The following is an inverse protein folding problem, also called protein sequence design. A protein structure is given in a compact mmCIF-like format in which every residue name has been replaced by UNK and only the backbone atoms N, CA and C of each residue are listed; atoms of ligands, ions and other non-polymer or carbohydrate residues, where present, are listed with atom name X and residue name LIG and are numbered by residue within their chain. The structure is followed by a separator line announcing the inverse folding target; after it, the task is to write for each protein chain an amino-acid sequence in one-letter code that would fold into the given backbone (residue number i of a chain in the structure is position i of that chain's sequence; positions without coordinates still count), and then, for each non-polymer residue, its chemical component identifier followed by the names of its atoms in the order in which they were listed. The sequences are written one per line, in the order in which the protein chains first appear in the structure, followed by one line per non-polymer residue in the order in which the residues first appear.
data_IF_001311141109
#
_entry.id   IF_001311141109
#
_cell.length_a   1.000
_cell.length_b   1.000
_cell.length_c   1.000
_cell.angle_alpha   90.00
_cell.angle_beta   90.00
_cell.angle_gamma   90.00
#
_symmetry.space_group_name_H-M   'P 1'
#
loop_
_entity.id
_entity.type
_entity.pdbx_description
1 polymer ?
#
# COMPACT_ATOMS: atom_id res chain seq x y z
N UNK A 1 -51.64 -24.53 8.26
CA UNK A 1 -50.43 -24.13 7.02
C UNK A 1 -49.16 -23.57 7.60
N UNK A 2 -48.35 -23.89 7.48
CA UNK A 2 -46.88 -22.92 7.90
C UNK A 2 -46.38 -22.65 6.06
N UNK A 3 -46.48 -21.11 6.14
CA UNK A 3 -46.32 -20.76 5.03
C UNK A 3 -45.07 -21.07 5.27
N UNK A 4 -44.00 -22.28 4.66
CA UNK A 4 -42.63 -22.17 3.83
C UNK A 4 -42.35 -20.60 3.08
N UNK A 5 -41.50 -19.62 4.29
CA UNK A 5 -40.68 -18.64 3.29
C UNK A 5 -39.83 -19.70 2.56
N UNK A 6 -39.70 -19.58 0.99
CA UNK A 6 -38.67 -19.95 0.41
C UNK A 6 -37.15 -19.54 1.13
N UNK A 7 -36.30 -20.98 1.86
CA UNK A 7 -35.04 -20.26 1.74
C UNK A 7 -34.25 -20.18 0.56
N UNK A 8 -33.28 -18.85 0.68
CA UNK A 8 -32.87 -18.37 -0.47
C UNK A 8 -31.69 -18.89 -0.37
N UNK A 9 -31.58 -20.12 -1.14
CA UNK A 9 -30.52 -21.04 -2.04
C UNK A 9 -29.56 -20.44 -2.92
N UNK A 10 -28.36 -20.08 -2.28
CA UNK A 10 -27.59 -19.72 -3.25
C UNK A 10 -27.10 -20.63 -3.47
N UNK A 11 -27.25 -20.37 -5.40
CA UNK A 11 -26.66 -22.09 -6.34
C UNK A 11 -25.72 -21.32 -6.96
N UNK A 12 -24.99 -22.18 -7.86
CA UNK A 12 -24.43 -21.39 -8.51
C UNK A 12 -25.29 -21.52 -10.02
N UNK A 13 -25.04 -20.57 -10.75
CA UNK A 13 -25.74 -19.69 -12.15
C UNK A 13 -25.48 -20.69 -13.57
N UNK A 14 -26.54 -20.94 -14.21
CA UNK A 14 -26.28 -21.64 -15.46
C UNK A 14 -25.89 -20.79 -16.65
N UNK A 15 -25.30 -20.89 -17.53
CA UNK A 15 -24.62 -19.63 -18.55
C UNK A 15 -25.70 -19.05 -19.36
N UNK A 16 -26.85 -19.86 -19.43
CA UNK A 16 -28.14 -19.23 -19.85
C UNK A 16 -28.49 -18.29 -18.60
N UNK A 17 -28.51 -18.55 -17.72
CA UNK A 17 -28.83 -17.34 -16.61
C UNK A 17 -27.91 -15.97 -16.39
N UNK A 18 -26.56 -16.27 -17.10
CA UNK A 18 -25.54 -15.30 -16.76
C UNK A 18 -25.89 -14.88 -17.86
N UNK A 19 -26.34 -14.96 -18.94
CA UNK A 19 -26.72 -13.75 -19.91
C UNK A 19 -27.75 -13.26 -19.81
N UNK A 20 -28.94 -13.67 -19.20
CA UNK A 20 -30.26 -13.33 -19.43
C UNK A 20 -30.38 -12.11 -17.73
N UNK A 21 -30.19 -12.76 -16.88
CA UNK A 21 -30.09 -12.54 -15.35
C UNK A 21 -29.09 -11.03 -15.48
N UNK A 22 -29.75 -10.21 -14.29
CA UNK A 22 -29.02 -8.57 -14.19
C UNK A 22 -27.92 -9.02 -13.30
N UNK A 23 -26.34 -8.77 -13.37
CA UNK A 23 -25.12 -8.59 -12.48
C UNK A 23 -25.36 -7.83 -11.73
N UNK A 24 -25.50 -8.13 -10.27
CA UNK A 24 -25.14 -7.20 -9.25
C UNK A 24 -24.08 -7.21 -8.60
N UNK A 25 -23.65 -6.35 -7.44
CA UNK A 25 -22.32 -6.76 -6.51
C UNK A 25 -23.41 -7.52 -5.27
N UNK A 26 -22.27 -8.84 -4.78
CA UNK A 26 -23.04 -9.33 -3.73
C UNK A 26 -22.78 -9.07 -2.26
N UNK A 27 -23.03 -9.26 -1.61
CA UNK A 27 -23.04 -9.01 -0.19
C UNK A 27 -21.31 -9.17 0.35
N UNK A 28 -21.10 -8.58 1.01
CA UNK A 28 -19.31 -8.57 1.23
C UNK A 28 -19.31 -8.76 3.21
N UNK A 29 -18.38 -10.16 3.06
CA UNK A 29 -18.27 -10.30 4.29
C UNK A 29 -17.75 -9.78 5.34
N UNK A 30 -17.91 -9.71 6.60
CA UNK A 30 -17.01 -9.06 7.85
C UNK A 30 -15.69 -9.05 7.64
N UNK A 31 -14.27 -10.29 7.21
CA UNK A 31 -13.55 -10.20 7.00
C UNK A 31 -12.83 -9.10 5.80
N UNK A 32 -13.46 -9.19 5.22
CA UNK A 32 -13.39 -8.31 3.93
C UNK A 32 -13.05 -6.84 4.19
N UNK A 33 -14.26 -6.26 5.23
CA UNK A 33 -14.27 -4.91 5.79
C UNK A 33 -13.00 -4.72 6.80
N UNK A 34 -12.52 -6.01 7.61
CA UNK A 34 -11.33 -5.90 8.30
C UNK A 34 -10.07 -5.89 7.91
N UNK A 35 -9.77 -6.16 6.71
CA UNK A 35 -8.82 -6.10 5.51
C UNK A 35 -8.67 -4.85 4.78
N UNK A 36 -10.00 -4.03 4.70
CA UNK A 36 -9.94 -2.58 4.25
C UNK A 36 -9.61 -1.99 5.01
N UNK A 37 -10.39 -2.08 6.44
CA UNK A 37 -9.58 -1.24 7.40
C UNK A 37 -8.03 -1.46 7.83
N UNK A 38 -7.57 -2.20 7.85
CA UNK A 38 -6.32 -2.85 8.35
C UNK A 38 -5.33 -1.77 7.03
N UNK A 39 -5.50 -2.16 5.66
CA UNK A 39 -5.27 -1.50 4.39
C UNK A 39 -5.18 0.04 5.01
N UNK A 40 -6.30 0.67 5.20
CA UNK A 40 -6.72 1.96 5.54
C UNK A 40 -5.79 2.80 6.38
N UNK A 41 -5.85 1.54 7.46
CA UNK A 41 -5.12 2.34 8.96
C UNK A 41 -3.34 2.08 8.49
N UNK A 42 -3.32 1.43 7.60
CA UNK A 42 -1.51 1.45 7.40
C UNK A 42 -0.80 2.54 6.19
N UNK A 43 -2.34 2.78 5.50
CA UNK A 43 -1.97 4.13 4.14
C UNK A 43 -2.43 5.24 5.72
N UNK A 44 -3.09 5.31 6.61
CA UNK A 44 -2.87 6.27 7.46
C UNK A 44 -1.55 6.43 8.14
N UNK A 45 -0.82 5.55 8.60
CA UNK A 45 0.49 5.39 9.04
C UNK A 45 1.47 5.99 8.28
N UNK A 46 1.35 5.91 7.12
CA UNK A 46 2.38 6.05 6.09
C UNK A 46 2.19 7.63 5.68
N UNK A 47 1.21 7.72 5.54
CA UNK A 47 1.23 9.46 5.03
C UNK A 47 1.43 10.70 6.41
N UNK A 48 0.60 9.71 7.68
CA UNK A 48 0.93 10.62 8.83
C UNK A 48 2.65 10.54 9.37
N UNK A 49 3.55 9.36 9.38
CA UNK A 49 5.17 9.49 9.43
C UNK A 49 5.88 10.14 8.85
N UNK A 50 5.29 9.79 7.24
CA UNK A 50 6.18 10.05 5.91
C UNK A 50 6.31 11.95 6.04
N UNK A 51 4.64 12.62 6.17
CA UNK A 51 4.67 13.88 6.05
C UNK A 51 5.54 15.27 6.90
N UNK A 52 6.01 14.81 8.02
CA UNK A 52 6.86 15.35 8.88
C UNK A 52 8.73 15.51 8.71
N UNK A 53 8.76 14.09 7.63
CA UNK A 53 10.16 14.14 7.75
C UNK A 53 10.82 15.26 7.12
N UNK A 54 10.42 15.95 5.89
CA UNK A 54 11.03 17.15 5.26
C UNK A 54 11.56 18.56 6.34
N UNK A 55 10.61 18.28 7.40
CA UNK A 55 10.34 19.91 8.01
C UNK A 55 11.48 19.21 9.16
N UNK A 56 11.27 17.94 9.52
CA UNK A 56 12.21 16.95 10.75
C UNK A 56 13.72 17.23 10.39
N UNK A 57 13.77 17.12 8.98
CA UNK A 57 15.36 16.60 8.19
C UNK A 57 15.86 18.01 8.14
N UNK A 58 15.37 18.89 7.61
CA UNK A 58 15.97 20.29 6.51
C UNK A 58 16.14 21.47 8.06
N UNK A 59 15.16 21.18 8.71
CA UNK A 59 15.46 22.85 9.61
C UNK A 59 15.98 22.08 11.23
N UNK A 60 16.63 23.15 11.82
CA UNK A 60 17.11 23.06 12.85
C UNK A 60 16.34 23.73 13.59
N UNK A 61 16.42 23.04 15.49
CA UNK A 61 15.39 23.24 16.22
C UNK A 61 15.40 24.57 16.86
N UNK A 62 16.23 25.41 16.03
CA UNK A 62 16.08 26.92 16.45
C UNK A 62 14.78 27.94 15.68
N UNK A 63 14.51 26.90 15.23
CA UNK A 63 13.64 28.04 13.50
C UNK A 63 12.29 28.33 14.02
N UNK A 64 12.04 29.88 14.17
CA UNK A 64 10.86 30.31 14.80
C UNK A 64 9.97 29.90 13.33
N UNK A 65 10.20 30.06 12.64
CA UNK A 65 8.83 30.46 11.27
C UNK A 65 8.67 28.89 10.65
N UNK A 66 9.23 27.98 10.83
CA UNK A 66 9.17 26.56 10.22
C UNK A 66 9.90 25.38 11.42
N UNK A 67 8.96 24.71 11.79
CA UNK A 67 9.40 23.17 12.76
C UNK A 67 10.58 22.79 11.96
N UNK A 68 11.15 22.85 13.12
CA UNK A 68 12.72 21.69 12.61
C UNK A 68 13.02 21.04 13.70
N UNK A 69 13.98 19.98 13.84
CA UNK A 69 14.72 19.22 14.61
C UNK A 69 16.35 18.72 14.67
N UNK A 70 16.73 18.29 12.73
CA UNK A 70 18.11 17.85 12.67
C UNK A 70 19.04 19.27 11.70
N UNK A 71 18.37 20.12 11.39
CA UNK A 71 19.32 21.22 10.33
C UNK A 71 20.25 20.51 9.50
N UNK A 72 19.84 19.26 8.74
CA UNK A 72 20.61 18.58 7.59
C UNK A 72 20.56 19.52 6.93
N UNK A 73 19.65 20.31 7.00
CA UNK A 73 19.48 21.45 5.12
C UNK A 73 18.07 20.48 3.99
N UNK A 74 18.33 20.94 3.29
CA UNK A 74 17.00 20.65 2.35
C UNK A 74 17.42 19.36 1.59
N UNK A 75 18.31 20.07 0.50
CA UNK A 75 18.86 19.12 -0.58
C UNK A 75 19.36 17.34 0.36
N UNK A 76 19.72 17.22 1.78
CA UNK A 76 19.97 16.04 2.53
C UNK A 76 18.68 15.48 2.57
N UNK A 77 17.15 16.44 3.19
CA UNK A 77 15.78 15.98 3.65
C UNK A 77 15.38 15.26 2.55
N UNK A 78 15.54 16.09 1.19
CA UNK A 78 14.92 15.57 -0.25
C UNK A 78 15.56 13.72 -0.13
N UNK A 79 17.20 14.15 -0.25
CA UNK A 79 17.77 12.99 -0.76
C UNK A 79 17.65 11.34 0.50
N UNK A 80 17.34 11.70 1.62
CA UNK A 80 16.92 10.39 2.53
C UNK A 80 15.53 10.51 1.90
N UNK A 81 14.37 10.95 2.22
CA UNK A 81 13.27 10.38 1.81
C UNK A 81 12.83 9.98 0.87
N UNK A 82 13.96 10.37 -0.71
CA UNK A 82 13.86 9.56 -2.23
C UNK A 82 14.37 8.27 -2.02
N UNK A 83 15.73 8.11 -1.11
CA UNK A 83 15.73 6.95 -0.70
C UNK A 83 14.97 6.06 0.17
N UNK A 84 14.60 6.41 0.95
CA UNK A 84 13.04 5.77 1.19
C UNK A 84 12.31 5.30 0.96
N UNK A 85 11.68 6.22 -0.46
CA UNK A 85 10.92 6.27 -1.78
C UNK A 85 11.28 4.73 -2.61
N UNK A 86 12.66 5.03 -2.86
CA UNK A 86 13.06 3.77 -3.40
C UNK A 86 13.29 2.85 -3.10
N UNK A 87 13.65 2.89 -2.15
CA UNK A 87 13.05 1.37 -1.23
C UNK A 87 12.09 0.54 -1.23
N UNK A 88 11.09 1.54 -0.63
CA UNK A 88 9.79 1.31 -0.60
C UNK A 88 8.94 0.55 -1.58
N UNK A 89 9.70 1.17 -2.89
CA UNK A 89 9.10 0.54 -4.34
C UNK A 89 10.03 -0.78 -4.57
N UNK A 90 11.57 -0.97 -4.10
CA UNK A 90 11.71 -1.82 -4.90
C UNK A 90 11.83 -3.10 -3.72
N UNK A 91 11.46 -2.82 -2.32
CA UNK A 91 11.15 -3.99 -1.77
C UNK A 91 10.25 -4.76 -2.14
N UNK A 92 8.65 -4.16 -2.66
CA UNK A 92 7.92 -5.19 -2.49
C UNK A 92 7.74 -6.03 -3.30
N UNK A 93 9.00 -6.42 -4.66
CA UNK A 93 9.02 -7.09 -5.57
C UNK A 93 9.73 -8.61 -4.57
N UNK A 94 10.40 -8.23 -3.90
CA UNK A 94 11.17 -9.36 -2.75
C UNK A 94 10.34 -10.24 -1.86
N UNK A 95 9.24 -8.70 -1.34
CA UNK A 95 8.34 -9.53 -0.67
C UNK A 95 7.39 -10.19 -0.93
N UNK A 96 7.01 -9.53 -2.26
CA UNK A 96 5.60 -10.88 -3.10
C UNK A 96 6.60 -11.56 -3.19
N UNK A 97 7.85 -12.29 -3.67
CA UNK A 97 8.76 -14.01 -3.59
C UNK A 97 8.36 -14.56 -2.34
N UNK A 98 8.74 -14.18 -1.47
CA UNK A 98 8.98 -14.58 0.09
C UNK A 98 7.45 -15.24 0.45
N UNK A 99 6.42 -14.18 0.32
CA UNK A 99 5.04 -14.20 0.58
C UNK A 99 4.38 -15.53 -0.16
N UNK A 100 4.50 -15.19 -1.15
CA UNK A 100 4.14 -16.40 -2.02
C UNK A 100 4.99 -17.99 -1.78
N UNK A 101 6.11 -17.87 -1.73
CA UNK A 101 6.47 -19.58 -1.48
C UNK A 101 6.77 -19.83 -0.33
N UNK A 102 7.51 -18.82 0.59
CA UNK A 102 7.71 -19.46 1.92
C UNK A 102 6.66 -19.37 3.14
N UNK A 103 6.28 -17.94 3.36
CA UNK A 103 5.52 -17.27 4.80
C UNK A 103 4.04 -16.97 4.87
N UNK A 104 3.50 -16.92 3.58
CA UNK A 104 2.53 -16.66 3.06
C UNK A 104 1.77 -15.83 3.09
N UNK A 105 0.52 -15.40 2.50
CA UNK A 105 0.41 -13.78 2.68
C UNK A 105 -0.39 -13.19 3.86
N UNK A 106 -1.04 -13.89 4.62
CA UNK A 106 -1.10 -13.90 5.99
C UNK A 106 -0.18 -13.62 7.34
N UNK A 107 1.00 -14.08 6.79
CA UNK A 107 1.82 -13.92 7.50
C UNK A 107 2.93 -13.11 7.86
N UNK A 108 3.36 -12.85 6.03
CA UNK A 108 4.02 -11.45 5.28
C UNK A 108 3.45 -10.08 5.91
N UNK A 109 1.94 -10.32 6.06
CA UNK A 109 0.59 -9.11 6.24
C UNK A 109 1.31 -8.77 7.99
N UNK A 110 1.17 -10.24 8.64
CA UNK A 110 1.67 -9.49 9.81
C UNK A 110 2.44 -8.94 10.33
N UNK A 111 4.15 -9.98 9.81
CA UNK A 111 5.28 -9.65 9.93
C UNK A 111 5.62 -7.92 9.48
N UNK A 112 4.69 -7.62 8.50
CA UNK A 112 5.14 -6.26 7.89
C UNK A 112 4.19 -4.85 8.81
N UNK A 113 3.38 -5.10 9.31
CA UNK A 113 2.77 -4.80 10.33
C UNK A 113 3.39 -4.40 11.21
N UNK A 114 3.78 -5.33 11.97
CA UNK A 114 5.10 -5.32 13.07
C UNK A 114 6.43 -4.57 12.80
N UNK A 115 6.64 -4.50 11.56
CA UNK A 115 7.70 -3.52 11.15
C UNK A 115 7.34 -1.98 11.16
N UNK A 116 5.95 -2.17 10.86
CA UNK A 116 5.87 -0.69 10.67
C UNK A 116 5.49 -0.44 12.50
N UNK A 117 4.97 -1.01 13.55
CA UNK A 117 4.63 -0.64 14.28
C UNK A 117 6.27 -0.16 15.18
N UNK A 118 7.27 -1.28 14.94
CA UNK A 118 8.41 -1.11 15.89
C UNK A 118 9.09 0.43 14.93
N UNK A 119 9.12 0.70 13.82
CA UNK A 119 9.73 1.54 12.83
C UNK A 119 9.14 3.12 13.43
N UNK A 120 7.47 2.94 13.69
CA UNK A 120 7.14 4.24 14.37
C UNK A 120 7.32 4.32 15.74
N UNK A 121 7.78 3.52 16.44
CA UNK A 121 7.85 2.96 18.11
C UNK A 121 9.43 3.99 17.85
N UNK A 122 10.34 3.50 17.16
CA UNK A 122 11.72 3.93 17.50
C UNK A 122 11.65 5.20 17.15
N UNK A 123 10.92 6.10 16.06
CA UNK A 123 11.00 7.02 15.73
C UNK A 123 10.25 8.55 16.43
N UNK A 124 9.11 7.62 17.18
CA UNK A 124 8.30 8.23 18.62
C UNK A 124 9.56 8.06 19.74
N UNK A 125 10.16 7.17 20.03
CA UNK A 125 10.85 7.42 21.33
C UNK A 125 11.80 8.51 20.59
N UNK A 126 12.82 8.13 19.72
CA UNK A 126 13.88 9.37 19.37
C UNK A 126 13.55 10.68 19.08
N UNK A 127 12.12 11.15 19.04
CA UNK A 127 11.36 12.73 18.41
C UNK A 127 11.21 12.95 20.59
N UNK A 128 11.35 12.18 21.44
CA UNK A 128 11.08 12.77 22.81
C UNK A 128 11.75 13.96 22.90
N UNK A 129 11.35 14.80 23.60
CA UNK A 129 12.42 16.37 24.60
C UNK A 129 13.26 16.00 25.22
N UNK A 130 13.15 14.53 25.78
CA UNK A 130 14.25 14.04 26.44
C UNK A 130 15.88 13.38 26.34
N UNK A 131 15.47 13.39 24.68
CA UNK A 131 16.32 13.21 23.92
C UNK A 131 16.73 14.44 22.70
N UNK A 132 16.63 15.38 23.27
CA UNK A 132 16.53 16.67 22.69
C UNK A 132 18.37 17.14 22.14
N UNK A 133 19.00 17.38 23.50
CA UNK A 133 20.13 17.36 23.41
C UNK A 133 21.49 16.22 22.56
N UNK A 134 21.08 15.46 22.14
CA UNK A 134 21.56 14.03 21.23
C UNK A 134 21.39 14.10 19.79
N UNK A 135 21.67 15.11 19.53
CA UNK A 135 21.64 14.84 17.49
C UNK A 135 21.97 13.80 16.85
N UNK A 136 22.66 12.76 17.52
CA UNK A 136 23.49 11.91 16.89
C UNK A 136 21.83 10.22 17.13
N UNK A 137 21.47 10.83 18.36
CA UNK A 137 20.59 9.73 18.49
C UNK A 137 19.43 9.99 17.51
N UNK A 138 19.20 11.40 17.46
CA UNK A 138 17.56 11.24 16.45
C UNK A 138 17.94 10.81 15.06
N UNK A 139 19.25 11.25 14.23
CA UNK A 139 19.88 11.33 13.08
C UNK A 139 19.68 9.50 13.09
N UNK A 140 20.63 9.17 14.12
CA UNK A 140 20.32 7.66 13.78
C UNK A 140 18.84 6.83 13.78
N UNK A 141 18.36 7.26 14.99
CA UNK A 141 17.02 7.01 15.25
C UNK A 141 15.86 6.81 14.16
N UNK A 142 16.45 8.33 13.41
CA UNK A 142 15.19 8.33 12.20
C UNK A 142 15.67 7.52 11.13
N UNK A 143 17.43 7.08 10.65
CA UNK A 143 17.60 6.30 9.65
C UNK A 143 17.09 4.61 10.17
N UNK A 144 17.52 4.16 11.30
CA UNK A 144 16.99 2.73 11.83
C UNK A 144 15.49 2.91 11.29
N UNK A 145 14.52 3.38 12.23
CA UNK A 145 13.16 3.83 11.64
C UNK A 145 12.52 3.87 10.27
N UNK A 146 13.50 4.54 9.34
CA UNK A 146 13.15 5.01 8.27
C UNK A 146 13.32 3.39 7.28
N UNK A 147 14.65 2.51 7.68
CA UNK A 147 15.07 1.27 7.20
C UNK A 147 13.64 0.31 7.33
N UNK A 148 13.43 0.28 8.79
CA UNK A 148 12.38 -0.79 9.25
C UNK A 148 10.69 -0.73 8.66
N UNK A 149 10.53 1.17 8.68
CA UNK A 149 8.92 1.24 7.80
C UNK A 149 9.24 0.72 6.59
N UNK A 150 10.38 1.07 5.91
CA UNK A 150 10.48 1.04 4.23
C UNK A 150 10.43 -0.77 3.89
N UNK A 151 11.36 -1.56 5.03
CA UNK A 151 10.94 -2.87 4.96
C UNK A 151 9.22 -3.36 4.86
N UNK A 152 8.81 -2.44 6.44
CA UNK A 152 7.66 -3.17 6.69
C UNK A 152 6.22 -2.28 5.26
N UNK A 153 6.87 -1.35 5.44
CA UNK A 153 6.07 -0.58 4.38
C UNK A 153 5.68 -1.62 2.90
N UNK A 154 7.11 -2.22 2.53
CA UNK A 154 7.06 -2.95 1.36
C UNK A 154 6.64 -4.21 1.43
N UNK A 155 6.52 -4.82 2.35
CA UNK A 155 5.90 -5.86 2.67
C UNK A 155 3.88 -6.06 2.74
N UNK A 156 3.23 -4.81 2.81
CA UNK A 156 2.10 -4.44 3.10
C UNK A 156 1.81 -4.02 1.69
N UNK A 157 2.64 -3.01 0.79
CA UNK A 157 2.56 -3.01 -0.81
C UNK A 157 2.22 -4.17 -1.32
N UNK A 158 2.89 -5.26 -1.08
CA UNK A 158 3.17 -6.31 -2.10
C UNK A 158 1.92 -7.49 -1.43
N UNK A 159 0.89 -7.70 -0.35
CA UNK A 159 0.49 -8.39 0.01
C UNK A 159 -0.68 -7.82 0.03
N UNK A 160 -1.00 -6.98 0.67
CA UNK A 160 -2.36 -6.26 1.12
C UNK A 160 -3.24 -6.33 0.05
N UNK A 161 -3.28 -6.03 -1.41
CA UNK A 161 -4.19 -6.16 -2.48
C UNK A 161 -4.39 -7.43 -2.68
N UNK A 162 -3.67 -8.27 -2.51
CA UNK A 162 -4.22 -9.94 -3.09
C UNK A 162 -4.45 -10.39 -1.67
N UNK A 163 -4.61 -10.12 -0.62
CA UNK A 163 -4.84 -10.66 0.73
C UNK A 163 -6.89 -9.60 0.65
N UNK A 164 -7.17 -8.60 0.30
CA UNK A 164 -8.51 -8.31 0.39
C UNK A 164 -9.17 -9.18 -0.94
N UNK A 165 -8.56 -9.55 -1.79
CA UNK A 165 -8.93 -10.42 -2.59
C UNK A 165 -9.78 -12.05 -2.44
N UNK A 166 -8.05 -12.00 -1.47
CA UNK A 166 -8.44 -13.20 -0.92
C UNK A 166 -9.54 -13.77 0.14
N UNK A 167 -10.08 -12.60 0.52
CA UNK A 167 -11.15 -12.47 1.92
C UNK A 167 -12.72 -12.90 1.04
N UNK A 168 -12.52 -12.68 -0.54
CA UNK A 168 -13.83 -13.08 -1.14
C UNK A 168 -13.80 -14.48 -1.75
N UNK A 169 -14.49 -15.30 -0.77
CA UNK A 169 -13.99 -16.77 -1.15
C UNK A 169 -14.95 -17.12 -2.62
N UNK A 170 -16.04 -16.42 -2.60
CA UNK A 170 -17.09 -17.01 -4.03
C UNK A 170 -16.41 -16.59 -4.89
N UNK A 171 -16.22 -17.66 -6.32
CA UNK A 171 -15.70 -17.97 -7.12
C UNK A 171 -16.33 -18.17 -8.39
N UNK A 172 -17.76 -18.51 -8.42
CA UNK A 172 -18.69 -18.82 -9.37
C UNK A 172 -19.73 -17.72 -9.21
N UNK A 173 -20.36 -16.93 -10.28
CA UNK A 173 -21.49 -16.79 -10.25
C UNK A 173 -22.85 -17.06 -9.58
N UNK A 174 -23.15 -16.80 -8.90
CA UNK A 174 -23.98 -17.26 -7.59
C UNK A 174 -25.28 -16.64 -8.05
N UNK A 175 -26.69 -17.05 -8.33
CA UNK A 175 -27.90 -16.74 -8.49
C UNK A 175 -28.67 -16.03 -6.85
N UNK A 176 -29.02 -15.16 -6.88
CA UNK A 176 -29.16 -14.48 -5.63
C UNK A 176 -30.89 -14.26 -5.71
N UNK A 177 -31.54 -14.45 -4.59
CA UNK A 177 -32.89 -13.57 -5.02
C UNK A 177 -33.37 -12.83 -4.34
N UNK A 178 -33.33 -11.47 -4.75
CA UNK A 178 -33.37 -10.19 -3.77
C UNK A 178 -34.61 -9.83 -3.02
N UNK A 179 -34.72 -9.50 -1.76
CA UNK A 179 -35.61 -9.08 -1.26
C UNK A 179 -37.11 -8.77 -1.22
N UNK A 180 -37.26 -8.55 -3.05
CA UNK A 180 -38.05 -8.01 -3.76
C UNK A 180 -38.71 -9.31 -4.60
N UNK A 181 -37.81 -10.37 -4.58
CA UNK A 181 -38.18 -11.47 -5.38
C UNK A 181 -37.13 -11.73 -6.70
N UNK A 182 -36.85 -10.92 -6.81
CA UNK A 182 -36.13 -10.88 -8.73
C UNK A 182 -34.80 -11.53 -8.44
N UNK A 183 -34.49 -12.38 -9.40
CA UNK A 183 -33.56 -13.50 -9.57
C UNK A 183 -32.42 -12.28 -10.22
N UNK A 184 -31.41 -12.27 -9.61
CA UNK A 184 -30.27 -11.39 -9.70
C UNK A 184 -28.95 -12.33 -10.00
N UNK A 185 -27.65 -12.20 -10.57
CA UNK A 185 -26.58 -12.93 -10.33
C UNK A 185 -25.45 -11.71 -10.01
N UNK A 186 -24.60 -12.29 -8.58
CA UNK A 186 -23.84 -12.37 -8.12
C UNK A 186 -22.59 -12.21 -9.18
N UNK A 187 -21.87 -11.37 -9.18
CA UNK A 187 -20.58 -11.19 -10.68
C UNK A 187 -19.81 -10.78 -9.19
N UNK A 188 -18.53 -11.90 -9.25
CA UNK A 188 -17.15 -11.88 -8.34
C UNK A 188 -16.71 -10.61 -9.17
N UNK A 189 -16.67 -10.23 -10.49
CA UNK A 189 -15.82 -9.37 -10.89
C UNK A 189 -16.11 -7.70 -10.76
N UNK A 190 -17.22 -7.56 -10.96
CA UNK A 190 -18.19 -6.36 -10.37
C UNK A 190 -17.88 -6.42 -8.83
N UNK A 191 -17.77 -7.23 -7.88
CA UNK A 191 -17.88 -7.31 -6.65
C UNK A 191 -16.21 -7.07 -6.07
N UNK A 192 -15.30 -7.61 -6.46
CA UNK A 192 -14.46 -7.00 -6.37
C UNK A 192 -13.98 -5.92 -6.98
N UNK A 193 -14.41 -5.52 -8.38
CA UNK A 193 -14.53 -3.85 -8.36
C UNK A 193 -14.60 -2.81 -7.57
N UNK A 194 -16.07 -3.38 -7.42
CA UNK A 194 -16.46 -2.96 -5.71
C UNK A 194 -15.71 -2.45 -4.65
N UNK A 195 -14.88 -3.87 -3.93
CA UNK A 195 -14.45 -3.69 -2.76
C UNK A 195 -12.84 -2.91 -2.87
N UNK A 196 -12.27 -2.98 -4.43
CA UNK A 196 -11.48 -1.93 -4.47
C UNK A 196 -11.71 -0.57 -4.70
N UNK A 197 -12.69 -0.39 -5.26
CA UNK A 197 -13.58 1.29 -4.93
C UNK A 197 -13.58 1.46 -3.77
N UNK A 198 -14.16 0.79 -2.89
CA UNK A 198 -14.15 1.17 -0.99
C UNK A 198 -12.77 1.13 -0.97
N UNK A 199 -12.19 0.39 -1.05
CA UNK A 199 -10.50 0.45 -0.65
C UNK A 199 -10.02 1.87 -1.04
N UNK A 200 -9.82 2.06 -2.14
CA UNK A 200 -9.19 3.81 -2.73
C UNK A 200 -9.84 5.01 -1.95
N UNK A 201 -11.44 4.91 -1.40
CA UNK A 201 -12.14 5.38 -0.52
C UNK A 201 -11.26 5.97 0.39
N UNK A 202 -11.55 4.34 1.37
CA UNK A 202 -10.61 4.32 2.38
C UNK A 202 -8.97 4.96 2.41
N UNK A 203 -8.66 4.84 1.17
CA UNK A 203 -6.91 5.37 1.20
C UNK A 203 -7.05 6.82 1.37
N UNK A 204 -7.82 7.39 0.49
CA UNK A 204 -8.30 8.92 0.33
C UNK A 204 -8.57 9.34 1.51
N UNK A 205 -9.55 9.01 2.95
CA UNK A 205 -9.56 9.52 3.84
C UNK A 205 -8.37 9.18 4.67
N UNK A 206 -7.70 7.92 4.73
CA UNK A 206 -6.47 7.45 5.16
C UNK A 206 -5.60 8.96 4.88
N UNK A 207 -5.38 9.15 3.65
CA UNK A 207 -4.57 10.59 3.67
C UNK A 207 -4.65 11.84 4.65
N UNK A 208 -5.55 12.06 4.54
CA UNK A 208 -6.11 13.28 5.54
C UNK A 208 -4.89 13.23 6.31
N UNK A 209 -4.59 12.21 7.44
CA UNK A 209 -3.78 12.10 8.13
C UNK A 209 -2.48 12.60 8.10
N UNK A 210 -2.31 13.17 6.76
CA UNK A 210 -1.05 14.37 6.83
C UNK A 210 -1.43 15.48 7.37
N UNK A 211 -2.71 16.38 6.99
CA UNK A 211 -2.99 17.29 8.09
C UNK A 211 -2.94 17.20 9.69
N UNK A 212 -3.48 16.02 9.98
CA UNK A 212 -3.35 15.88 11.57
C UNK A 212 -1.81 15.60 11.66
N UNK A 213 -0.91 15.48 11.07
CA UNK A 213 0.19 15.16 11.29
C UNK A 213 0.79 16.44 11.69
N UNK A 214 0.59 17.32 10.32
CA UNK A 214 1.63 18.55 10.13
C UNK A 214 0.88 19.81 10.97
N UNK A 215 -0.31 19.40 11.77
CA UNK A 215 -0.88 20.86 12.85
C UNK A 215 0.04 20.29 14.08
N UNK A 216 0.02 18.81 14.28
CA UNK A 216 0.64 18.19 15.68
C UNK A 216 2.45 18.88 15.44
N UNK A 217 2.82 18.82 14.23
CA UNK A 217 4.14 19.08 14.61
C UNK A 217 4.73 20.66 14.78
N UNK A 218 3.13 21.31 14.27
CA UNK A 218 3.38 22.60 14.27
C UNK A 218 3.00 22.59 15.46
N UNK A 219 2.11 22.57 16.54
CA UNK A 219 1.46 23.22 17.54
C UNK A 219 2.24 22.46 18.71
N UNK A 220 2.27 21.13 18.76
CA UNK A 220 3.04 20.26 20.11
C UNK A 220 4.41 20.10 19.88
N UNK A 221 4.79 19.38 18.56
CA UNK A 221 6.07 19.15 17.57
C UNK A 221 6.24 18.00 17.16
N UNK A 222 7.52 17.52 16.99
CA UNK A 222 7.43 15.90 16.23
C UNK A 222 7.01 14.87 16.95
N UNK A 223 7.69 14.27 18.31
CA UNK A 223 6.91 13.83 19.11
C UNK A 223 5.37 13.28 19.39
N UNK A 224 5.11 14.68 19.10
CA UNK A 224 3.22 14.13 19.05
C UNK A 224 2.35 13.67 17.73
N UNK A 225 3.35 14.66 16.57
CA UNK A 225 3.14 13.92 15.01
C UNK A 225 3.32 12.34 14.91
N UNK A 226 4.99 11.60 15.51
CA UNK A 226 4.99 10.77 15.51
C UNK A 226 4.50 9.58 16.63
N UNK A 227 3.77 10.12 17.52
CA UNK A 227 2.58 9.21 18.53
C UNK A 227 1.33 8.75 17.58
N UNK A 228 0.85 10.13 16.30
CA UNK A 228 -0.32 9.64 15.60
C UNK A 228 -0.07 8.23 15.11
N UNK A 229 1.03 8.13 14.27
CA UNK A 229 0.96 6.62 13.62
C UNK A 229 1.44 5.76 14.47
N UNK A 230 1.74 6.08 15.53
CA UNK A 230 2.38 4.57 15.84
C UNK A 230 0.84 4.18 17.42
N UNK A 231 0.04 5.32 17.66
CA UNK A 231 -1.11 4.77 17.70
C UNK A 231 -2.55 3.86 16.69
N UNK A 232 -2.14 4.20 15.51
CA UNK A 232 -2.88 3.53 14.56
C UNK A 232 -2.31 2.35 14.07
N UNK A 233 -0.96 2.21 14.62
CA UNK A 233 -0.38 0.64 13.89
C UNK A 233 -0.53 -0.13 15.51
N UNK A 234 -0.59 0.70 16.69
CA UNK A 234 -0.98 -0.38 18.03
C UNK A 234 -1.91 -0.64 17.73
N UNK A 235 -3.07 0.20 17.37
CA UNK A 235 -4.71 -0.24 17.01
C UNK A 235 -4.63 -1.62 15.88
N UNK A 236 -4.04 -1.78 14.97
CA UNK A 236 -3.96 -2.58 13.68
C UNK A 236 -3.42 -3.60 14.21
N UNK A 237 -2.54 -3.85 15.13
CA UNK A 237 -1.90 -4.96 15.55
C UNK A 237 -2.88 -6.32 16.23
N UNK A 238 -3.29 -5.59 17.38
CA UNK A 238 -4.25 -6.62 18.10
C UNK A 238 -5.56 -6.73 16.89
N UNK A 239 -6.00 -5.35 16.29
CA UNK A 239 -7.50 -6.29 15.08
C UNK A 239 -7.04 -7.19 14.08
N UNK A 240 -5.48 -7.65 13.94
CA UNK A 240 -5.50 -8.81 12.97
C UNK A 240 -5.49 -10.29 13.92
N UNK A 241 -4.90 -10.15 15.30
CA UNK A 241 -4.67 -11.27 16.42
C UNK A 241 -6.47 -11.53 16.59
N UNK A 242 -7.28 -10.47 16.11
CA UNK A 242 -8.12 -10.89 17.08
C UNK A 242 -9.28 -11.70 16.27
N UNK A 243 -9.37 -10.83 14.95
CA UNK A 243 -9.88 -11.57 13.38
C UNK A 243 -9.21 -12.76 12.63
N UNK A 244 -7.86 -13.00 13.49
CA UNK A 244 -7.03 -14.23 12.74
C UNK A 244 -7.69 -15.76 12.50
N UNK A 245 -8.43 -15.88 13.39
CA UNK A 245 -9.55 -16.84 13.12
C UNK A 245 -10.57 -16.83 11.71
N UNK A 246 -11.03 -15.58 11.87
CA UNK A 246 -11.91 -15.32 10.55
C UNK A 246 -11.60 -15.28 9.10
N UNK A 247 -10.31 -14.65 9.50
CA UNK A 247 -9.48 -14.18 7.96
C UNK A 247 -8.82 -15.37 7.19
N UNK A 248 -9.41 -15.71 5.62
CA UNK A 248 -9.06 -16.86 4.61
C UNK A 248 -7.66 -16.41 4.42
N UNK A 249 -6.92 -17.76 4.91
CA UNK A 249 -5.86 -17.98 4.50
C UNK A 249 -5.23 -18.57 3.49
N UNK A 250 -5.10 -17.89 2.54
CA UNK A 250 -4.27 -19.06 1.50
C UNK A 250 -3.11 -19.63 1.59
N UNK A 251 -2.74 -21.05 1.28
CA UNK A 251 -1.85 -21.95 1.34
C UNK A 251 -0.78 -21.24 0.22
N UNK A 252 0.40 -21.07 0.90
CA UNK A 252 1.98 -20.88 -0.01
C UNK A 252 1.28 -21.79 -1.42
N UNK A 253 1.86 -20.67 -2.72
CA UNK A 253 1.50 -21.68 -3.81
C UNK A 253 3.18 -21.05 -4.44
N UNK A 254 3.19 -22.04 -5.26
CA UNK A 254 4.14 -21.77 -6.43
C UNK A 254 4.91 -20.47 -7.01
N UNK A 255 5.49 -19.38 -6.53
CA UNK A 255 5.54 -18.32 -6.91
C UNK A 255 5.83 -18.17 -9.06
N UNK A 256 5.20 -17.74 -9.58
CA UNK A 256 5.13 -16.83 -10.97
C UNK A 256 6.45 -16.19 -11.18
N UNK A 257 7.00 -15.33 -10.59
CA UNK A 257 8.27 -14.54 -11.11
C UNK A 257 9.50 -14.53 -10.63
N UNK A 258 9.93 -15.85 -10.38
CA UNK A 258 11.26 -16.40 -10.53
C UNK A 258 11.28 -17.30 -12.06
N UNK A 259 10.02 -18.51 -11.94
CA UNK A 259 9.57 -18.35 -13.44
C UNK A 259 9.99 -17.51 -14.43
N UNK A 260 9.07 -16.59 -14.75
CA UNK A 260 8.94 -15.49 -14.86
C UNK A 260 10.56 -14.88 -15.98
N UNK A 261 11.12 -14.89 -14.37
CA UNK A 261 12.49 -14.52 -14.78
C UNK A 261 13.40 -15.18 -15.71
N UNK A 262 13.67 -16.59 -15.41
CA UNK A 262 14.06 -17.49 -16.36
C UNK A 262 13.80 -17.49 -17.89
N UNK A 263 12.76 -17.21 -17.79
CA UNK A 263 12.10 -17.05 -19.53
C UNK A 263 12.32 -15.69 -19.75
N UNK A 264 12.28 -14.44 -19.33
CA UNK A 264 12.84 -13.29 -20.01
C UNK A 264 14.56 -13.19 -20.25
N UNK A 265 15.39 -14.18 -18.84
CA UNK A 265 16.51 -14.24 -19.20
C UNK A 265 17.14 -14.97 -20.41
N UNK A 266 16.39 -15.82 -20.77
CA UNK A 266 15.96 -16.72 -21.94
C UNK A 266 15.94 -16.19 -22.91
N UNK A 267 15.19 -15.46 -22.97
CA UNK A 267 14.71 -14.23 -24.29
C UNK A 267 15.41 -13.22 -24.55
N UNK A 268 16.09 -12.46 -23.55
CA UNK A 268 17.14 -11.94 -23.67
C UNK A 268 18.79 -12.07 -24.75
N UNK A 269 19.56 -13.62 -24.01
CA UNK A 269 20.28 -14.31 -24.27
C UNK A 269 20.30 -14.43 -25.81
N UNK A 270 19.01 -14.33 -26.18
CA UNK A 270 18.71 -14.83 -27.50
C UNK A 270 18.14 -13.47 -28.51
N UNK A 271 18.49 -12.19 -27.66
CA UNK A 271 18.41 -11.16 -28.85
C UNK A 271 16.74 -10.70 -28.67
N UNK A 272 15.72 -11.10 -27.83
CA UNK A 272 14.83 -10.79 -27.57
C UNK A 272 13.77 -10.97 -28.42
N UNK A 273 14.29 -12.49 -29.05
CA UNK A 273 13.61 -13.46 -29.27
C UNK A 273 12.53 -14.15 -28.44
N UNK A 274 11.53 -14.59 -28.36
CA UNK A 274 10.69 -14.16 -27.79
C UNK A 274 10.44 -16.50 -27.93
N UNK A 275 10.09 -16.61 -29.44
CA UNK A 275 10.07 -17.66 -30.00
C UNK A 275 11.36 -18.91 -29.26
N UNK A 276 12.53 -18.15 -28.89
CA UNK A 276 13.52 -18.82 -28.54
C UNK A 276 13.53 -19.15 -27.13
N UNK A 277 12.60 -18.82 -26.25
CA UNK A 277 12.37 -19.14 -25.10
C UNK A 277 11.07 -20.15 -24.96
N UNK A 278 10.41 -20.48 -25.74
CA UNK A 278 9.15 -22.08 -26.26
C UNK A 278 10.00 -23.05 -25.24
N UNK A 279 9.20 -23.89 -25.16
CA UNK A 279 9.72 -25.49 -24.70
C UNK A 279 10.19 -26.20 -26.10
N UNK A 280 9.38 -25.83 -27.15
CA UNK A 280 9.33 -26.90 -27.95
C UNK A 280 11.03 -26.12 -28.87
N UNK A 281 11.42 -25.42 -28.79
CA UNK A 281 12.74 -24.27 -29.50
C UNK A 281 13.19 -24.91 -28.51
N UNK A 282 13.39 -24.83 -26.76
CA UNK A 282 15.03 -25.51 -26.06
C UNK A 282 14.92 -26.83 -26.26
N UNK A 283 13.78 -27.59 -26.35
CA UNK A 283 14.03 -29.28 -26.54
C UNK A 283 14.41 -29.33 -27.56
N UNK A 284 14.20 -29.21 -29.04
CA UNK A 284 14.66 -28.95 -30.35
C UNK A 284 16.73 -28.74 -30.48
N UNK A 285 16.56 -27.66 -30.03
CA UNK A 285 17.61 -26.57 -30.23
C UNK A 285 19.06 -27.29 -29.34
N UNK A 286 18.63 -26.97 -28.03
CA UNK A 286 19.59 -27.17 -26.70
C UNK A 286 19.32 -28.80 -26.28
N UNK A 287 18.63 -29.58 -26.16
CA UNK A 287 18.21 -30.87 -25.43
C UNK A 287 17.38 -30.45 -24.24
N UNK A 288 16.16 -29.43 -23.82
CA UNK A 288 16.76 -28.36 -22.30
C UNK A 288 15.15 -28.91 -22.40
N UNK A 289 14.56 -29.75 -21.78
CA UNK A 289 13.24 -29.58 -20.78
C UNK A 289 13.14 -27.89 -19.83
N UNK A 290 12.02 -27.61 -20.35
CA UNK A 290 11.67 -26.15 -19.27
C UNK A 290 10.70 -26.48 -18.61
N UNK A 291 10.47 -25.62 -17.61
CA UNK A 291 9.14 -26.11 -16.96
C UNK A 291 7.85 -25.14 -16.65
N UNK A 292 8.31 -24.24 -18.22
CA UNK A 292 7.05 -23.37 -18.68
C UNK A 292 6.36 -24.03 -19.79
N UNK A 293 4.47 -23.14 -20.35
CA UNK A 293 4.53 -23.46 -21.50
C UNK A 293 4.27 -22.26 -22.28
N UNK A 294 4.35 -22.53 -23.48
CA UNK A 294 4.14 -21.60 -25.11
C UNK A 294 3.57 -20.45 -24.90
N UNK A 295 2.28 -20.80 -23.78
CA UNK A 295 0.91 -19.73 -23.49
C UNK A 295 1.69 -18.93 -22.52
N UNK A 296 2.67 -19.16 -21.48
CA UNK A 296 3.04 -18.35 -20.54
C UNK A 296 4.21 -17.60 -20.87
N UNK A 297 5.04 -17.76 -22.02
CA UNK A 297 6.14 -17.36 -22.65
C UNK A 297 5.51 -16.01 -23.62
N UNK A 298 4.28 -16.18 -24.10
CA UNK A 298 3.54 -15.61 -24.55
C UNK A 298 2.81 -14.57 -23.88
N UNK A 299 2.21 -14.65 -22.95
CA UNK A 299 1.62 -13.56 -21.20
C UNK A 299 2.52 -12.72 -20.90
N UNK A 300 4.30 -13.30 -21.03
CA UNK A 300 5.04 -12.33 -20.30
C UNK A 300 5.56 -11.07 -21.32
N UNK A 301 5.82 -12.03 -22.67
CA UNK A 301 5.76 -10.97 -23.80
C UNK A 301 4.91 -10.03 -23.77
N UNK A 302 3.58 -10.18 -23.57
CA UNK A 302 2.50 -9.13 -23.36
C UNK A 302 2.38 -7.96 -22.26
N UNK A 303 2.85 -8.99 -21.43
CA UNK A 303 3.16 -8.22 -20.06
C UNK A 303 4.36 -7.16 -19.54
N UNK A 304 5.22 -7.23 -20.91
CA UNK A 304 6.58 -6.42 -21.19
C UNK A 304 6.04 -5.42 -22.20
N UNK A 305 5.56 -5.81 -23.03
CA UNK A 305 4.81 -4.40 -24.22
C UNK A 305 3.97 -3.86 -23.28
N UNK A 306 2.98 -4.09 -22.40
CA UNK A 306 2.30 -3.18 -21.78
C UNK A 306 3.28 -2.40 -20.91
N UNK A 307 4.42 -3.31 -20.03
CA UNK A 307 5.40 -2.42 -19.49
C UNK A 307 5.84 -0.88 -20.05
N UNK A 308 6.40 -1.31 -21.64
CA UNK A 308 6.59 0.11 -22.59
C UNK A 308 5.78 0.83 -22.40
N UNK A 309 4.51 0.91 -22.39
CA UNK A 309 3.56 1.75 -22.19
C UNK A 309 3.79 2.66 -21.24
N UNK A 310 4.13 1.83 -19.96
CA UNK A 310 4.26 2.58 -18.37
C UNK A 310 5.03 2.87 -18.51
N UNK A 311 6.43 2.72 -19.06
CA UNK A 311 7.53 3.58 -19.13
C UNK A 311 7.34 5.10 -19.34
N UNK A 312 6.00 5.18 -20.27
CA UNK A 312 5.90 6.62 -19.93
C UNK A 312 5.02 7.43 -19.15
N UNK A 313 5.07 6.78 -18.14
CA UNK A 313 4.43 7.02 -16.88
C UNK A 313 5.73 7.48 -15.86
N UNK A 314 7.01 7.01 -16.04
CA UNK A 314 7.75 7.47 -15.27
C UNK A 314 8.18 9.18 -15.06
N UNK A 315 8.36 9.61 -16.12
CA UNK A 315 8.45 11.02 -15.62
C UNK A 315 6.87 11.91 -14.93
N UNK A 316 5.76 11.16 -15.21
CA UNK A 316 4.77 11.87 -14.42
C UNK A 316 5.01 11.66 -13.44
N UNK A 317 5.37 10.13 -12.88
CA UNK A 317 5.68 10.24 -11.02
C UNK A 317 7.18 10.81 -10.64
N UNK A 318 8.17 10.73 -11.79
CA UNK A 318 8.98 11.97 -11.41
C UNK A 318 8.40 13.11 -10.69
N UNK A 319 7.72 13.86 -11.74
CA UNK A 319 7.30 15.41 -11.16
C UNK A 319 6.40 15.28 -10.15
N UNK A 320 5.52 14.02 -10.31
CA UNK A 320 4.93 13.83 -8.65
C UNK A 320 5.41 13.83 -7.70
N UNK A 321 6.24 12.87 -7.12
CA UNK A 321 7.20 12.98 -6.20
C UNK A 321 7.95 14.15 -5.78
N UNK A 322 8.54 14.88 -6.68
CA UNK A 322 9.52 15.94 -6.63
C UNK A 322 8.48 17.25 -6.28
N UNK A 323 7.11 17.16 -6.34
CA UNK A 323 5.96 18.74 -5.85
C UNK A 323 5.92 18.46 -4.44
N UNK A 324 6.06 17.35 -3.90
CA UNK A 324 5.25 17.06 -1.93
C UNK A 324 6.88 17.81 -1.62
N UNK A 325 7.84 17.32 -1.40
CA UNK A 325 8.88 18.05 -0.91
C UNK A 325 9.75 19.55 -0.98
N UNK A 326 9.50 19.31 -2.48
CA UNK A 326 10.12 21.18 -2.72
C UNK A 326 8.56 22.08 -2.48
N UNK A 327 7.43 21.53 -2.01
CA UNK A 327 6.03 22.87 -2.06
C UNK A 327 6.23 23.16 -0.70
N UNK A 328 6.98 22.11 0.23
CA UNK A 328 6.56 21.79 1.86
C UNK A 328 8.24 23.09 1.94
N UNK A 329 9.07 22.86 1.01
CA UNK A 329 10.46 24.13 1.10
C UNK A 329 10.20 25.39 0.90
N UNK A 330 9.00 25.48 -0.30
CA UNK A 330 8.78 26.49 -0.26
C UNK A 330 7.87 27.20 0.46
N UNK A 331 7.08 26.65 0.59
CA UNK A 331 6.18 27.29 1.89
C UNK A 331 6.92 27.30 3.34
N UNK A 332 7.87 27.03 3.60
CA UNK A 332 8.53 27.37 4.79
C UNK A 332 9.10 28.85 4.40
N UNK A 333 9.32 29.44 2.91
CA UNK A 333 10.03 30.98 2.13
C UNK A 333 9.01 31.73 2.57
N UNK A 334 7.78 31.10 2.30
CA UNK A 334 6.56 32.40 2.26
C UNK A 334 6.34 33.51 3.28
N UNK A 335 6.03 33.99 3.39
CA UNK A 335 5.73 35.39 4.22
C UNK A 335 4.09 34.36 5.03
N UNK A 336 4.78 34.01 6.19
CA UNK A 336 3.67 33.13 7.49
C UNK A 336 2.89 34.15 8.11
N UNK A 337 2.80 35.15 7.86
CA UNK A 337 2.60 36.24 9.27
C UNK A 337 1.96 37.13 8.97
N UNK A 338 1.57 37.44 7.50
CA UNK A 338 0.51 38.84 7.11
C UNK A 338 -1.22 38.45 6.52
N UNK A 339 -1.34 37.55 6.78
CA UNK A 339 -2.80 36.57 6.72
C UNK A 339 -3.99 36.34 7.68
N UNK A 340 -2.80 36.22 8.87
CA UNK A 340 -3.71 36.26 10.20
C UNK A 340 -3.86 37.47 10.74
N UNK A 341 -2.52 38.26 11.32
CA UNK A 341 -2.47 39.75 11.56
C UNK A 341 -3.96 40.61 10.50
N UNK A 342 -4.08 40.47 9.24
CA UNK A 342 -4.90 41.12 8.94
C UNK A 342 -6.36 40.99 9.27
N UNK A 343 -6.44 39.84 9.83
CA UNK A 343 -7.99 39.31 10.26
C UNK A 343 -8.02 39.53 12.05
N UNK A 344 -6.91 39.52 12.69
CA UNK A 344 -6.56 40.52 14.03
C UNK A 344 -7.01 41.97 13.79
N UNK A 345 -6.42 42.25 12.74
CA UNK A 345 -6.74 43.86 13.03
C UNK A 345 -8.01 44.61 12.28
N UNK A 346 -8.98 43.51 11.56
CA UNK A 346 -10.28 43.91 11.45
C UNK A 346 -11.03 43.53 12.71
N UNK A 347 -10.65 42.85 13.51
CA UNK A 347 -11.73 42.37 15.67
C UNK A 347 -11.36 43.49 15.89
N UNK A 348 -10.22 44.41 15.80
CA UNK A 348 -9.64 45.44 16.64
C UNK A 348 -10.38 46.85 16.13
N UNK A 349 -10.93 46.94 15.16
CA UNK A 349 -11.73 48.15 14.97
C UNK A 349 -13.21 48.08 14.75
N UNK A 350 -14.08 46.56 15.30
CA UNK A 350 -15.35 46.57 15.63
C UNK A 350 -15.66 46.94 17.00
#
# INVERSE_FOLDING_TARGET
MVTQHPEHERRDATEEEIKELRHVVDSVSLAVWVALIANATERFTFYAVTTPWQNYIQNPVDSVAVPGALGLGQATATNITSAFLFLSFLLPTVWAIISDTWLGRHKTLCLSYFLNFCGCLIIFVTSLPAFSHSQITKVVGLGFAMIILGIGTAGVKATASPFIGDQYVETAPQVITTKKGERVIADRALTLQYIYNVSYWFTNIASLSLVASTYLEKLVGFWAAYLLPLCATWTLVPLLLIFHKSLVKQKPQANILPRASRVIVCAGRHKFNWEAATPVYQSEKFGRQVEWDDKFVFEIKRGLQACKVMACFVPFHLCMNQITNNLVSQAGQMRLGQASKSIESIDCEL
#
